data_IF_616946317831
#
_entry.id   IF_616946317831
#
_cell.length_a   1.000
_cell.length_b   1.000
_cell.length_c   1.000
_cell.angle_alpha   90.00
_cell.angle_beta   90.00
_cell.angle_gamma   90.00
#
_symmetry.space_group_name_H-M   'P 1'
#
loop_
_entity.id
_entity.type
_entity.pdbx_description
1 polymer ?
#
# COMPACT_ATOMS: atom_id res chain seq x y z
N UNK A 1 3.22 0.93 8.49
CA UNK A 1 3.38 0.06 9.03
C UNK A 1 5.11 0.91 9.48
N UNK A 2 5.22 1.04 11.22
CA UNK A 2 6.17 2.19 11.58
C UNK A 2 7.62 1.46 11.67
N UNK A 3 8.01 0.30 11.62
CA UNK A 3 9.33 -0.22 11.56
C UNK A 3 10.15 -0.48 10.43
N UNK A 4 9.86 -0.16 9.58
CA UNK A 4 10.64 0.43 8.17
C UNK A 4 11.18 1.82 8.37
N UNK A 5 11.31 2.40 9.54
CA UNK A 5 11.18 3.81 9.64
C UNK A 5 10.56 4.68 8.99
N UNK A 6 10.43 6.53 9.61
CA UNK A 6 10.11 7.24 9.27
C UNK A 6 10.66 7.97 8.10
N UNK A 7 10.43 8.76 7.19
CA UNK A 7 11.20 9.58 6.04
C UNK A 7 10.66 11.09 6.48
N UNK A 8 11.31 11.77 6.87
CA UNK A 8 10.97 13.50 7.15
C UNK A 8 11.68 14.44 6.20
N UNK A 9 11.11 15.17 5.49
CA UNK A 9 11.72 15.97 5.23
C UNK A 9 11.87 17.30 6.06
N UNK A 10 13.03 17.96 6.59
CA UNK A 10 12.88 19.17 6.83
C UNK A 10 13.64 20.63 6.71
N UNK A 11 12.39 21.37 5.91
CA UNK A 11 12.85 22.34 5.15
C UNK A 11 12.52 23.60 6.37
N UNK A 12 13.93 23.73 6.49
CA UNK A 12 14.41 24.91 7.37
C UNK A 12 14.50 26.29 6.69
N UNK A 13 14.23 27.22 6.88
CA UNK A 13 14.69 28.35 6.18
C UNK A 13 15.68 29.27 6.75
N UNK A 14 16.97 29.43 5.98
CA UNK A 14 18.25 29.54 7.05
C UNK A 14 17.99 31.68 7.30
N UNK A 15 17.02 32.29 6.87
CA UNK A 15 17.14 33.08 7.05
C UNK A 15 15.55 33.91 6.91
N UNK A 16 14.71 34.33 7.50
CA UNK A 16 13.49 34.88 7.56
C UNK A 16 13.05 35.77 6.42
N UNK A 17 11.75 35.12 5.87
CA UNK A 17 11.28 36.34 4.75
C UNK A 17 10.30 37.08 5.55
N UNK A 18 9.88 37.99 6.38
CA UNK A 18 9.16 38.92 7.04
C UNK A 18 7.54 38.36 6.93
N UNK A 19 7.27 37.14 5.79
CA UNK A 19 5.92 37.01 6.28
C UNK A 19 6.01 35.51 7.03
N UNK A 20 6.78 34.71 6.76
CA UNK A 20 6.85 33.56 7.95
C UNK A 20 7.49 33.30 8.81
N UNK A 21 6.12 32.63 9.90
CA UNK A 21 6.49 32.80 11.10
C UNK A 21 6.89 31.75 11.46
N UNK A 22 8.35 31.42 11.87
CA UNK A 22 8.66 30.74 13.25
C UNK A 22 7.65 29.66 13.62
N UNK A 23 7.73 28.44 13.52
CA UNK A 23 6.53 27.55 14.40
C UNK A 23 6.95 27.13 15.79
N UNK A 24 7.91 27.72 16.29
CA UNK A 24 8.29 27.03 17.75
C UNK A 24 8.30 28.42 18.73
N UNK A 25 9.53 29.50 18.20
CA UNK A 25 9.71 30.86 18.78
C UNK A 25 8.64 32.22 18.61
N UNK A 26 8.35 32.92 19.43
CA UNK A 26 7.84 34.30 18.66
C UNK A 26 9.02 34.89 17.91
N UNK A 27 8.35 35.93 16.97
CA UNK A 27 8.89 36.98 15.99
C UNK A 27 10.14 37.38 16.54
N UNK A 28 10.09 37.81 17.61
CA UNK A 28 10.94 38.80 18.76
C UNK A 28 12.44 37.81 19.50
N UNK A 29 12.21 36.57 19.31
CA UNK A 29 12.60 35.73 20.07
C UNK A 29 12.20 35.68 21.40
N UNK A 30 11.92 36.18 22.23
CA UNK A 30 11.28 36.70 23.47
C UNK A 30 10.61 34.91 23.89
N UNK A 31 9.58 34.52 23.77
CA UNK A 31 8.31 33.61 23.87
C UNK A 31 8.75 31.94 23.36
N UNK A 32 9.29 30.74 23.47
CA UNK A 32 9.10 29.71 23.39
C UNK A 32 7.54 29.29 23.09
N UNK A 33 6.75 29.01 22.25
CA UNK A 33 5.49 28.94 21.99
C UNK A 33 4.86 27.50 22.76
N UNK A 34 5.30 26.64 23.08
CA UNK A 34 5.43 25.11 23.04
C UNK A 34 6.50 25.08 24.33
N UNK A 35 6.43 24.78 25.43
CA UNK A 35 7.35 24.38 26.44
C UNK A 35 8.17 22.92 26.21
N UNK A 36 9.61 23.29 26.34
CA UNK A 36 10.26 21.68 25.72
C UNK A 36 10.33 21.00 26.38
N UNK A 37 9.71 20.44 27.89
CA UNK A 37 8.78 19.62 28.39
C UNK A 37 7.95 18.97 28.04
N UNK A 38 7.00 19.83 27.56
CA UNK A 38 5.74 19.65 26.85
C UNK A 38 5.96 18.99 25.53
N UNK A 39 6.67 19.63 24.24
CA UNK A 39 7.31 18.91 23.40
C UNK A 39 8.06 17.65 23.47
N UNK A 40 8.81 17.67 24.88
CA UNK A 40 10.06 16.43 25.16
C UNK A 40 8.84 15.16 25.30
N UNK A 41 7.81 14.98 25.92
CA UNK A 41 6.50 14.47 26.91
C UNK A 41 5.48 13.71 25.09
N UNK A 42 5.76 14.71 23.94
CA UNK A 42 4.82 14.61 23.38
C UNK A 42 5.47 13.85 21.89
N UNK A 43 6.69 13.96 22.16
CA UNK A 43 7.99 13.15 20.94
C UNK A 43 8.40 11.79 21.69
N UNK A 44 8.40 11.94 22.92
CA UNK A 44 9.39 10.78 23.79
C UNK A 44 8.46 9.18 23.12
N UNK A 45 7.32 9.38 22.74
CA UNK A 45 6.98 7.74 21.92
C UNK A 45 7.32 7.29 20.39
N UNK A 46 7.50 8.77 19.93
CA UNK A 46 8.50 8.56 18.26
C UNK A 46 10.08 8.11 18.42
N UNK A 47 10.38 7.97 19.59
CA UNK A 47 11.59 7.51 19.66
C UNK A 47 11.99 6.10 20.31
N UNK A 48 10.50 5.47 20.56
CA UNK A 48 10.81 4.27 21.23
C UNK A 48 11.08 3.23 19.63
N UNK A 49 11.81 2.52 19.64
CA UNK A 49 12.46 1.39 18.70
C UNK A 49 11.35 0.90 18.32
N UNK A 50 10.55 1.12 16.54
CA UNK A 50 9.30 -0.02 16.80
C UNK A 50 10.04 -1.47 16.72
N UNK A 51 9.11 -2.29 16.75
CA UNK A 51 9.29 -3.56 16.96
C UNK A 51 8.75 -4.34 15.96
N UNK A 52 9.28 -5.75 15.57
CA UNK A 52 9.20 -6.54 14.30
C UNK A 52 9.86 -6.48 13.11
N UNK A 53 9.59 -7.24 12.42
CA UNK A 53 10.60 -7.38 10.95
C UNK A 53 8.80 -6.68 10.33
N UNK A 54 9.58 -6.54 8.75
CA UNK A 54 9.11 -6.13 7.52
C UNK A 54 9.52 -7.34 6.84
N UNK A 55 9.00 -8.12 5.99
CA UNK A 55 9.29 -9.00 5.01
C UNK A 55 8.11 -8.78 3.97
N UNK A 56 8.69 -8.31 2.71
CA UNK A 56 8.11 -9.06 1.39
C UNK A 56 7.70 -10.71 1.53
N UNK A 57 6.42 -10.53 1.26
CA UNK A 57 5.48 -11.89 0.86
C UNK A 57 6.09 -12.69 -0.59
N UNK A 58 6.91 -13.94 -0.28
CA UNK A 58 7.53 -14.80 -1.98
C UNK A 58 8.70 -13.72 -2.42
N UNK A 59 8.96 -12.70 -1.61
CA UNK A 59 10.07 -12.15 -2.10
C UNK A 59 11.33 -12.11 -1.15
N UNK A 60 12.35 -11.64 -1.98
CA UNK A 60 14.17 -11.96 -0.44
C UNK A 60 13.69 -10.44 -0.34
N UNK A 61 13.53 -9.50 -1.69
CA UNK A 61 13.36 -8.00 -0.77
C UNK A 61 12.53 -7.22 -2.01
N UNK A 62 12.85 -5.57 -1.68
CA UNK A 62 11.58 -4.83 -2.51
C UNK A 62 12.29 -4.51 -4.04
N UNK A 63 13.14 -5.35 -3.90
CA UNK A 63 14.27 -5.15 -5.49
C UNK A 63 13.96 -6.34 -6.36
N UNK A 64 13.59 -7.25 -5.89
CA UNK A 64 13.31 -8.63 -6.47
C UNK A 64 11.72 -8.57 -7.43
N UNK A 65 11.49 -9.29 -8.25
CA UNK A 65 10.68 -9.59 -8.99
C UNK A 65 9.27 -10.11 -8.20
N UNK A 66 8.32 -9.35 -8.10
CA UNK A 66 6.96 -9.49 -7.66
C UNK A 66 6.45 -10.81 -8.56
N UNK A 67 5.79 -11.39 -7.76
CA UNK A 67 5.48 -12.82 -8.35
C UNK A 67 4.21 -13.11 -8.28
N UNK A 68 3.01 -12.93 -9.64
CA UNK A 68 1.39 -12.73 -9.57
C UNK A 68 1.06 -13.11 -10.55
N UNK A 69 -0.28 -13.60 -10.95
CA UNK A 69 -0.90 -14.00 -12.30
C UNK A 69 -1.62 -12.83 -12.38
N UNK A 70 -2.12 -12.71 -13.57
CA UNK A 70 -2.87 -11.47 -14.13
C UNK A 70 -3.34 -11.98 -15.62
N UNK A 71 -4.93 -11.19 -15.02
CA UNK A 71 -5.69 -11.00 -16.37
C UNK A 71 -5.86 -9.73 -17.06
N UNK A 72 -5.69 -9.38 -18.34
CA UNK A 72 -5.99 -8.11 -19.11
C UNK A 72 -7.21 -8.45 -19.80
N UNK A 73 -8.22 -7.28 -19.45
CA UNK A 73 -10.20 -7.53 -19.84
C UNK A 73 -10.59 -6.95 -19.15
N UNK A 74 -12.19 -7.11 -19.13
CA UNK A 74 -13.42 -6.95 -18.42
C UNK A 74 -13.72 -8.10 -17.71
N UNK A 75 -14.14 -8.26 -16.88
CA UNK A 75 -15.04 -8.87 -16.05
C UNK A 75 -15.99 -8.86 -16.06
N UNK A 76 -16.93 -9.09 -16.35
CA UNK A 76 -18.24 -8.59 -15.94
C UNK A 76 -18.73 -8.63 -14.48
N UNK A 77 -18.81 -7.53 -13.57
CA UNK A 77 -19.45 -7.71 -12.56
C UNK A 77 -20.53 -7.34 -12.03
N UNK A 78 -21.59 -7.30 -13.33
CA UNK A 78 -22.82 -7.63 -12.72
C UNK A 78 -23.11 -9.12 -11.95
N UNK A 79 -22.52 -9.86 -12.13
CA UNK A 79 -22.69 -10.91 -11.11
C UNK A 79 -21.67 -10.99 -10.29
N UNK A 80 -21.11 -10.14 -9.87
CA UNK A 80 -20.73 -9.99 -8.41
C UNK A 80 -20.80 -9.08 -7.41
N UNK A 81 -21.25 -9.67 -6.30
CA UNK A 81 -21.53 -8.95 -5.10
C UNK A 81 -20.17 -7.66 -5.34
N UNK A 82 -20.65 -6.62 -4.96
CA UNK A 82 -19.40 -5.40 -4.60
C UNK A 82 -18.84 -5.50 -3.36
N UNK A 83 -18.72 -6.41 -2.49
CA UNK A 83 -18.55 -7.22 -1.05
C UNK A 83 -17.55 -8.30 -1.66
N UNK A 84 -18.35 -9.04 -2.39
CA UNK A 84 -17.61 -10.59 -2.41
C UNK A 84 -17.36 -11.28 -3.62
N UNK A 85 -16.16 -11.12 -4.47
CA UNK A 85 -15.95 -11.85 -5.89
C UNK A 85 -15.60 -13.22 -5.32
N UNK A 86 -16.33 -14.21 -5.87
CA UNK A 86 -16.73 -15.30 -6.39
C UNK A 86 -15.26 -15.72 -6.80
N UNK A 87 -13.65 -15.79 -6.41
CA UNK A 87 -12.63 -16.03 -7.34
C UNK A 87 -12.96 -18.01 -8.08
N UNK A 88 -13.78 -18.28 -7.73
CA UNK A 88 -13.49 -19.41 -8.65
C UNK A 88 -14.41 -19.19 -10.05
N UNK A 89 -15.11 -18.37 -10.05
CA UNK A 89 -15.89 -17.98 -11.65
C UNK A 89 -14.82 -17.38 -12.62
N UNK A 90 -13.88 -16.51 -11.90
CA UNK A 90 -12.43 -16.40 -12.36
C UNK A 90 -11.74 -17.56 -12.60
N UNK A 91 -12.41 -18.26 -14.47
CA UNK A 91 -12.03 -19.12 -14.92
C UNK A 91 -10.04 -18.96 -14.80
N UNK A 92 -9.32 -20.17 -14.09
CA UNK A 92 -8.39 -20.05 -13.56
C UNK A 92 -6.79 -20.12 -15.08
N UNK A 93 -7.66 -20.10 -16.40
CA UNK A 93 -7.37 -20.30 -17.37
C UNK A 93 -6.81 -19.15 -18.46
N UNK A 94 -7.63 -18.34 -17.41
CA UNK A 94 -7.22 -16.62 -17.86
C UNK A 94 -5.94 -15.97 -17.40
N UNK A 95 -5.75 -16.32 -16.62
CA UNK A 95 -4.65 -15.61 -15.51
C UNK A 95 -3.25 -16.03 -16.32
N UNK A 96 -2.34 -15.54 -16.29
CA UNK A 96 -1.08 -15.90 -16.97
C UNK A 96 0.18 -15.26 -15.66
N UNK A 97 1.02 -16.05 -15.41
CA UNK A 97 2.55 -15.32 -15.14
C UNK A 97 2.66 -14.03 -15.36
N UNK A 98 2.85 -13.01 -14.18
CA UNK A 98 3.54 -11.82 -14.59
C UNK A 98 5.56 -12.43 -15.27
N UNK A 99 5.57 -12.22 -16.14
CA UNK A 99 7.39 -12.56 -16.99
C UNK A 99 7.72 -10.98 -16.63
N UNK A 100 6.69 -9.76 -16.43
CA UNK A 100 7.67 -8.67 -16.28
C UNK A 100 6.44 -7.79 -15.28
N UNK A 101 6.81 -6.08 -15.56
CA UNK A 101 5.56 -5.47 -15.18
C UNK A 101 4.84 -5.34 -16.68
N UNK A 102 3.42 -5.08 -15.68
CA UNK A 102 1.93 -5.41 -16.64
C UNK A 102 1.78 -3.79 -17.57
N UNK A 103 1.95 -4.38 -18.81
CA UNK A 103 2.04 -3.26 -19.46
C UNK A 103 0.55 -2.76 -19.98
N UNK A 104 -0.11 -1.35 -19.61
CA UNK A 104 -1.94 -1.42 -19.90
C UNK A 104 -1.42 0.15 -20.83
N UNK A 105 -2.80 0.44 -21.60
CA UNK A 105 -2.78 1.29 -22.23
C UNK A 105 -4.14 1.63 -21.69
N UNK A 106 -4.45 3.38 -21.89
CA UNK A 106 -5.67 4.03 -21.11
C UNK A 106 -6.79 3.50 -21.86
N UNK A 107 -8.00 3.18 -21.00
CA UNK A 107 -9.17 2.58 -20.74
C UNK A 107 -8.99 1.11 -20.33
N UNK A 108 -7.86 0.29 -20.72
CA UNK A 108 -7.74 -1.08 -20.08
C UNK A 108 -7.86 -1.56 -18.34
N UNK A 109 -8.19 -2.81 -18.78
CA UNK A 109 -8.27 -3.03 -16.83
C UNK A 109 -7.51 -4.14 -16.95
N UNK A 110 -7.38 -4.57 -15.79
CA UNK A 110 -6.38 -5.74 -14.92
C UNK A 110 -6.67 -6.32 -13.69
N UNK A 111 -6.71 -8.02 -13.56
CA UNK A 111 -7.03 -7.84 -12.60
C UNK A 111 -5.51 -9.25 -12.55
N UNK A 112 -5.23 -9.22 -11.02
CA UNK A 112 -3.91 -9.53 -10.74
C UNK A 112 -4.08 -10.39 -8.98
N UNK A 113 -4.05 -11.88 -9.46
CA UNK A 113 -3.93 -12.47 -8.39
C UNK A 113 -2.56 -12.91 -7.30
N UNK A 114 -2.71 -13.18 -6.44
CA UNK A 114 -1.35 -13.63 -5.95
C UNK A 114 -2.15 -14.68 -4.86
N UNK A 115 -1.16 -16.15 -5.21
CA UNK A 115 -1.84 -16.80 -3.98
C UNK A 115 -0.88 -17.38 -3.19
N UNK A 116 -0.92 -17.21 -1.21
CA UNK A 116 -0.08 -16.82 -0.61
C UNK A 116 -0.26 -17.76 0.43
N UNK A 117 0.62 -18.13 0.83
CA UNK A 117 0.68 -19.31 2.21
C UNK A 117 0.95 -18.66 3.32
N UNK A 118 0.48 -19.07 4.61
CA UNK A 118 0.45 -18.00 5.77
C UNK A 118 0.49 -19.10 6.57
N UNK A 119 1.91 -19.99 7.33
CA UNK A 119 2.13 -20.76 8.74
C UNK A 119 1.77 -19.98 9.60
N UNK A 120 2.53 -18.58 10.47
CA UNK A 120 1.75 -18.00 11.49
C UNK A 120 1.56 -16.99 10.89
N UNK A 121 0.53 -16.15 11.55
CA UNK A 121 -0.12 -15.33 11.14
C UNK A 121 0.64 -13.95 11.23
N UNK A 122 0.62 -13.08 10.36
CA UNK A 122 1.12 -11.51 10.65
C UNK A 122 0.69 -10.70 11.88
N UNK A 123 1.56 -9.77 12.23
CA UNK A 123 0.74 -8.91 13.32
C UNK A 123 0.87 -7.56 12.57
N UNK A 124 0.87 -7.45 11.02
CA UNK A 124 0.72 -6.31 10.22
C UNK A 124 0.57 -7.02 8.50
N UNK A 125 -0.37 -6.35 7.61
CA UNK A 125 -0.64 -6.95 6.25
C UNK A 125 -0.43 -5.40 5.66
N UNK A 126 0.66 -5.24 4.75
CA UNK A 126 0.49 -3.84 3.70
C UNK A 126 0.64 -4.15 2.25
N UNK A 127 0.12 -3.49 1.61
CA UNK A 127 0.26 -3.64 0.07
C UNK A 127 0.98 -2.43 -0.97
N UNK A 128 1.77 -2.52 -1.39
CA UNK A 128 2.12 -1.55 -2.11
C UNK A 128 1.43 -1.86 -3.48
N UNK A 129 1.14 -0.76 -3.73
CA UNK A 129 0.02 -0.74 -5.39
C UNK A 129 0.74 0.13 -6.03
N UNK A 130 1.25 0.08 -7.81
CA UNK A 130 1.56 1.07 -9.02
C UNK A 130 0.87 0.66 -10.15
N UNK A 131 -0.30 2.13 -10.23
CA UNK A 131 -1.29 1.84 -11.12
C UNK A 131 -1.85 3.36 -11.61
N UNK A 132 -2.42 3.24 -13.06
CA UNK A 132 -3.44 4.46 -12.84
C UNK A 132 -4.68 3.83 -13.03
N UNK A 133 -5.88 4.26 -12.47
CA UNK A 133 -7.40 4.27 -12.75
C UNK A 133 -8.06 3.78 -11.54
N UNK A 134 -8.96 3.17 -11.70
CA UNK A 134 -9.44 2.76 -10.38
C UNK A 134 -9.51 1.31 -10.09
N UNK A 135 -8.69 1.42 -8.21
CA UNK A 135 -8.54 0.03 -7.77
C UNK A 135 -8.82 -0.23 -6.94
N UNK A 136 -9.31 -1.98 -6.74
CA UNK A 136 -9.97 -2.03 -5.62
C UNK A 136 -8.96 -3.70 -5.10
N UNK A 137 -8.97 -4.02 -3.66
CA UNK A 137 -8.04 -4.95 -3.10
C UNK A 137 -8.84 -5.86 -2.49
N UNK A 138 -8.85 -7.02 -2.97
CA UNK A 138 -9.98 -8.07 -1.92
C UNK A 138 -8.92 -9.20 -1.69
N UNK A 139 -9.49 -9.51 -0.11
CA UNK A 139 -8.73 -10.56 0.43
C UNK A 139 -9.75 -11.88 0.55
N UNK A 140 -9.81 -12.80 0.53
CA UNK A 140 -10.11 -14.29 -0.01
C UNK A 140 -11.67 -14.13 -0.23
N UNK A 141 -11.44 -13.06 -1.80
CA UNK A 141 -13.28 -13.03 -1.99
C UNK A 141 -13.76 -11.19 -1.41
N UNK A 142 -13.19 -11.35 0.14
CA UNK A 142 -14.14 -9.67 0.52
C UNK A 142 -13.05 -8.52 0.16
N UNK A 143 -13.65 -7.57 -0.06
CA UNK A 143 -13.43 -6.28 -0.64
C UNK A 143 -12.61 -5.73 0.41
N UNK A 144 -11.33 -4.55 0.08
CA UNK A 144 -10.98 -4.41 1.55
C UNK A 144 -10.74 -3.00 1.78
N UNK A 145 -9.67 -2.74 0.27
CA UNK A 145 -9.93 -1.46 0.23
C UNK A 145 -10.27 -1.30 -1.40
N UNK A 146 -10.51 0.20 -1.84
CA UNK A 146 -10.67 1.00 -2.91
C UNK A 146 -10.70 2.44 -3.27
N UNK A 147 -10.23 2.90 -4.18
CA UNK A 147 -10.23 3.77 -4.89
C UNK A 147 -9.95 4.14 -6.31
N UNK A 148 -10.73 5.16 -6.07
CA UNK A 148 -10.90 6.00 -8.00
C UNK A 148 -9.94 6.58 -8.12
N UNK A 149 -9.57 6.63 -9.70
CA UNK A 149 -8.69 7.17 -9.89
C UNK A 149 -7.39 7.21 -9.38
N UNK A 150 -6.94 6.65 -8.76
CA UNK A 150 -5.50 6.07 -8.18
C UNK A 150 -4.25 6.68 -9.43
N UNK A 151 -2.95 7.33 -9.03
CA UNK A 151 -2.37 8.03 -10.06
C UNK A 151 -0.49 8.03 -9.42
N UNK A 152 -0.14 6.85 -9.70
CA UNK A 152 1.09 6.42 -8.83
C UNK A 152 2.25 7.19 -9.45
N UNK A 153 2.76 8.04 -9.22
CA UNK A 153 3.75 8.88 -9.89
C UNK A 153 5.21 8.07 -9.90
N UNK A 154 5.82 8.24 -9.34
CA UNK A 154 7.48 7.92 -9.29
C UNK A 154 7.49 6.55 -8.36
N UNK A 155 6.51 6.32 -6.99
CA UNK A 155 6.66 5.25 -6.44
C UNK A 155 5.52 4.53 -6.05
N UNK A 156 5.46 3.18 -5.75
CA UNK A 156 4.24 2.75 -4.89
C UNK A 156 3.57 3.58 -3.79
N UNK A 157 2.26 3.58 -3.81
CA UNK A 157 1.46 4.13 -3.19
C UNK A 157 1.62 2.74 -2.17
N UNK A 158 1.54 3.02 -0.61
CA UNK A 158 1.42 2.29 0.72
C UNK A 158 0.52 2.42 1.39
N UNK A 159 -0.31 1.02 0.85
CA UNK A 159 -1.48 0.93 1.44
C UNK A 159 -1.54 -0.29 2.60
N UNK A 160 -1.82 0.12 3.81
CA UNK A 160 -1.67 -0.48 5.20
C UNK A 160 -3.20 -1.07 5.16
N UNK A 161 -3.11 -2.66 5.35
CA UNK A 161 -4.48 -3.83 5.36
C UNK A 161 -4.65 -4.22 6.94
N UNK A 162 -3.73 -3.82 7.35
CA UNK A 162 -3.51 -4.48 9.31
C UNK A 162 -4.41 -5.09 10.00
N UNK A 163 -5.31 -3.72 9.65
CA UNK A 163 -6.99 -3.79 10.31
C UNK A 163 -7.56 -4.99 9.75
N UNK A 164 -7.44 -5.47 8.51
CA UNK A 164 -8.03 -6.51 7.94
C UNK A 164 -7.31 -7.96 7.89
N UNK A 165 -6.15 -8.28 8.71
CA UNK A 165 -5.45 -9.83 9.09
C UNK A 165 -6.37 -10.62 9.32
N UNK A 166 -7.92 -10.20 9.95
CA UNK A 166 -8.96 -11.43 10.09
C UNK A 166 -9.28 -12.30 9.74
N UNK A 167 -9.23 -11.64 8.03
CA UNK A 167 -9.75 -12.30 7.12
C UNK A 167 -8.42 -13.14 6.17
N UNK A 168 -7.64 -13.22 6.43
CA UNK A 168 -6.33 -14.20 6.48
C UNK A 168 -6.63 -15.16 7.32
N UNK A 169 -6.22 -16.53 6.69
CA UNK A 169 -6.24 -17.93 7.81
C UNK A 169 -5.13 -18.37 7.64
N UNK A 170 -4.59 -19.37 8.44
CA UNK A 170 -3.75 -20.48 8.40
C UNK A 170 -3.94 -21.13 6.80
N UNK A 171 -2.42 -21.23 6.34
CA UNK A 171 -2.78 -22.16 4.74
C UNK A 171 -2.57 -20.80 3.63
N UNK A 172 -3.23 -21.21 2.78
CA UNK A 172 -3.33 -21.01 1.39
C UNK A 172 -4.65 -19.48 1.64
N UNK A 173 -4.08 -18.27 1.33
CA UNK A 173 -4.98 -17.56 1.30
C UNK A 173 -4.92 -17.03 -0.28
N UNK A 174 -5.83 -15.95 -0.79
CA UNK A 174 -5.77 -15.55 -2.08
C UNK A 174 -5.85 -13.65 -1.99
N UNK A 175 -4.99 -13.03 -2.78
CA UNK A 175 -5.40 -11.73 -2.52
C UNK A 175 -5.03 -11.45 -4.10
N UNK A 176 -6.85 -10.32 -4.54
CA UNK A 176 -7.06 -10.26 -5.74
C UNK A 176 -6.46 -8.69 -5.75
N UNK A 177 -5.88 -8.14 -6.39
CA UNK A 177 -6.14 -6.62 -6.93
C UNK A 177 -6.24 -5.89 -8.59
N UNK A 178 -7.56 -5.36 -8.29
CA UNK A 178 -7.90 -4.80 -9.97
C UNK A 178 -7.89 -3.22 -9.88
N UNK A 179 -7.29 -3.06 -10.96
CA UNK A 179 -7.03 -1.83 -11.65
C UNK A 179 -7.65 -1.60 -13.08
N UNK A 180 -8.89 -1.16 -12.87
CA UNK A 180 -9.73 -0.76 -13.89
C UNK A 180 -9.45 0.92 -14.69
N UNK A 181 -10.18 0.79 -15.60
CA UNK A 181 -10.40 2.41 -16.57
C UNK A 181 -9.35 2.85 -16.21
N UNK A 182 -8.02 2.47 -16.91
CA UNK A 182 -6.49 2.96 -16.89
C UNK A 182 -6.63 4.26 -17.50
N UNK A 183 -6.28 5.60 -16.70
CA UNK A 183 -6.88 6.79 -17.06
C UNK A 183 -5.60 7.19 -18.49
N UNK A 184 -4.53 6.26 -18.18
CA UNK A 184 -3.27 6.83 -19.32
C UNK A 184 -2.45 4.70 -19.18
N UNK A 185 -1.56 5.54 -20.42
CA UNK A 185 -0.83 4.29 -20.55
C UNK A 185 0.37 4.52 -19.45
N UNK A 186 0.19 3.31 -18.46
CA UNK A 186 0.91 2.67 -17.55
C UNK A 186 1.65 1.42 -17.33
N UNK A 187 2.33 1.13 -16.42
CA UNK A 187 2.71 0.15 -15.99
C UNK A 187 1.82 -0.76 -14.60
N UNK A 188 1.27 -1.65 -14.49
CA UNK A 188 0.66 -2.28 -13.44
C UNK A 188 1.71 -2.99 -12.68
N UNK A 189 1.65 -2.95 -11.07
CA UNK A 189 2.48 -4.17 -10.29
C UNK A 189 2.05 -3.74 -8.72
N UNK A 190 1.96 -4.81 -8.54
CA UNK A 190 1.56 -4.57 -6.93
C UNK A 190 2.70 -5.46 -5.96
N UNK A 191 2.93 -5.17 -4.89
CA UNK A 191 3.68 -5.96 -3.85
C UNK A 191 2.84 -6.17 -2.43
N UNK A 192 3.17 -7.59 -1.91
CA UNK A 192 2.15 -7.72 -0.56
C UNK A 192 3.77 -7.83 0.75
N UNK A 193 3.16 -7.46 1.73
CA UNK A 193 4.43 -7.13 2.70
C UNK A 193 3.92 -7.53 3.63
N UNK A 194 4.71 -7.92 5.10
CA UNK A 194 4.10 -8.73 6.64
C UNK A 194 4.95 -7.63 7.46
N UNK A 195 4.20 -7.53 8.58
CA UNK A 195 4.89 -7.41 10.08
C UNK A 195 4.67 -8.66 10.99
N UNK A 196 6.00 -8.62 11.18
CA UNK A 196 5.90 -10.24 12.17
C UNK A 196 6.81 -9.90 13.35
N UNK A 197 5.92 -9.39 14.82
CA UNK A 197 6.89 -9.11 16.01
C UNK A 197 7.03 -10.36 17.03
#
# INVERSE_FOLDING_TARGET
MIPRGLSAAIYTQTTDVEGEVNGFITYDREVIKIPETHLRKLHAPLYVQPTGKISFIDMPNETARNKFRFFKGSIDSSSINPHSISIKNIQSTNFVDNKDSVILKKGESVYAIQDINIDRMPDGLGLKLYGYGDAKIYINGTMVWCEDKIRTKRHYDDINLTDKINLLKPGSNRVLVECREVTQDTRFDFMLYRLDK
#
